data_IF_505573661343
#
_entry.id   IF_505573661343
#
_cell.length_a   1.000
_cell.length_b   1.000
_cell.length_c   1.000
_cell.angle_alpha   90.00
_cell.angle_beta   90.00
_cell.angle_gamma   90.00
#
_symmetry.space_group_name_H-M   'P 1'
#
loop_
_entity.id
_entity.type
_entity.pdbx_description
1 polymer ?
#
# COMPACT_ATOMS: atom_id res chain seq x y z
N UNK A 1 -1.11 -21.80 15.84
CA UNK A 1 -0.64 -23.13 16.89
C UNK A 1 0.53 -23.66 16.23
N UNK A 2 0.34 -24.27 15.10
CA UNK A 2 1.30 -25.36 14.00
C UNK A 2 0.49 -26.80 14.26
N UNK A 3 -0.51 -26.99 15.02
CA UNK A 3 -1.17 -28.15 15.40
C UNK A 3 -2.59 -28.40 15.20
N UNK A 4 -3.06 -27.30 13.44
CA UNK A 4 -3.73 -27.22 13.35
C UNK A 4 -4.94 -26.36 13.59
N UNK A 5 -5.18 -26.04 14.86
CA UNK A 5 -5.73 -24.67 15.41
C UNK A 5 -5.31 -23.33 15.31
N UNK A 6 -6.31 -22.66 15.67
CA UNK A 6 -5.67 -21.46 15.22
C UNK A 6 -6.45 -20.04 16.68
N UNK A 7 -5.95 -19.59 17.02
CA UNK A 7 -5.94 -18.25 18.13
C UNK A 7 -6.23 -16.70 17.37
N UNK A 8 -6.96 -16.57 18.12
CA UNK A 8 -7.59 -15.03 17.71
C UNK A 8 -6.64 -14.27 18.50
N UNK A 9 -5.91 -13.38 17.94
CA UNK A 9 -5.43 -12.67 18.21
C UNK A 9 -5.65 -11.23 18.08
N UNK A 10 -7.11 -11.03 17.38
CA UNK A 10 -7.41 -9.88 17.30
C UNK A 10 -7.49 -8.23 18.17
N UNK A 11 -7.57 -9.15 19.55
CA UNK A 11 -7.76 -8.11 20.60
C UNK A 11 -5.98 -7.57 20.69
N UNK A 12 -5.47 -8.28 20.68
CA UNK A 12 -4.14 -8.37 21.22
C UNK A 12 -3.35 -7.57 20.59
N UNK A 13 -3.29 -7.62 18.85
CA UNK A 13 -3.10 -6.87 17.78
C UNK A 13 -3.85 -5.14 17.40
N UNK A 14 -5.07 -5.20 18.47
CA UNK A 14 -5.66 -3.77 18.72
C UNK A 14 -6.72 -3.86 17.15
N UNK A 15 -7.20 -4.71 16.55
CA UNK A 15 -7.98 -5.04 15.40
C UNK A 15 -9.33 -5.76 15.76
N UNK A 16 -10.01 -5.42 16.84
CA UNK A 16 -10.93 -6.48 16.84
C UNK A 16 -12.39 -5.64 16.70
N UNK A 17 -12.22 -5.11 15.20
CA UNK A 17 -13.50 -4.18 15.67
C UNK A 17 -13.95 -4.94 14.07
N UNK A 18 -15.77 -4.71 15.12
CA UNK A 18 -17.00 -6.14 13.82
C UNK A 18 -16.91 -4.52 13.12
N UNK A 19 -16.80 -4.74 11.80
CA UNK A 19 -17.20 -4.05 10.61
C UNK A 19 -17.79 -4.50 9.55
N UNK A 20 -18.41 -4.36 8.20
CA UNK A 20 -18.77 -4.42 6.97
C UNK A 20 -17.55 -4.43 6.23
N UNK A 21 -16.63 -4.86 6.22
CA UNK A 21 -15.02 -5.08 5.36
C UNK A 21 -15.86 -5.78 4.31
N UNK A 22 -15.71 -4.95 2.91
CA UNK A 22 -16.02 -5.26 1.70
C UNK A 22 -14.54 -5.30 0.84
N UNK A 23 -13.82 -4.39 1.09
CA UNK A 23 -12.28 -4.22 0.77
C UNK A 23 -11.50 -4.23 1.77
N UNK A 24 -10.27 -5.05 1.11
CA UNK A 24 -9.06 -5.12 1.62
C UNK A 24 -7.99 -5.51 1.38
N UNK A 25 -7.01 -3.83 1.30
CA UNK A 25 -5.22 -4.27 1.01
C UNK A 25 -4.69 -3.30 1.40
N UNK A 26 -3.59 -4.09 1.27
CA UNK A 26 -1.88 -4.02 2.32
C UNK A 26 -0.76 -2.75 1.09
N UNK A 27 0.01 -2.37 1.90
CA UNK A 27 1.02 -1.63 1.58
C UNK A 27 1.88 -1.00 2.75
N UNK A 28 2.95 -0.14 2.23
CA UNK A 28 4.27 0.42 3.50
C UNK A 28 3.19 1.82 3.07
N UNK A 29 3.26 2.13 3.97
CA UNK A 29 2.51 3.86 3.62
C UNK A 29 3.72 4.42 4.09
N UNK A 30 4.38 4.52 5.05
CA UNK A 30 5.82 5.05 5.40
C UNK A 30 7.09 5.06 5.30
N UNK A 31 7.09 3.82 4.31
CA UNK A 31 8.38 3.12 3.67
C UNK A 31 9.57 2.34 5.27
N UNK A 32 8.30 2.18 6.19
CA UNK A 32 9.33 1.50 7.10
C UNK A 32 9.86 0.14 6.89
N UNK A 33 8.97 -0.56 5.92
CA UNK A 33 9.80 -2.10 5.49
C UNK A 33 8.33 -3.07 5.74
N UNK A 34 7.61 -2.38 7.76
CA UNK A 34 6.12 -2.89 8.02
C UNK A 34 5.08 -2.58 6.94
N UNK A 35 4.38 -3.84 6.75
CA UNK A 35 2.66 -3.35 5.99
C UNK A 35 1.68 -3.01 7.06
N UNK A 36 1.32 -2.51 6.26
CA UNK A 36 0.00 -1.59 6.98
C UNK A 36 -0.83 -2.01 5.86
N UNK A 37 -2.38 -1.68 6.52
CA UNK A 37 -3.37 -1.84 5.22
C UNK A 37 -4.74 -1.15 5.91
N UNK A 38 -5.34 -1.06 4.86
CA UNK A 38 -6.16 -0.37 4.64
C UNK A 38 -7.96 -0.85 4.24
N UNK A 39 -8.99 -0.50 5.55
CA UNK A 39 -9.92 -1.52 5.04
C UNK A 39 -11.04 -0.27 4.63
N UNK A 40 -11.64 -0.81 3.46
CA UNK A 40 -12.86 -0.41 2.53
C UNK A 40 -14.16 -1.28 3.17
N UNK A 41 -14.21 -0.12 3.88
CA UNK A 41 -15.95 -0.54 4.88
C UNK A 41 -17.39 0.22 4.39
N UNK A 42 -18.29 -0.49 4.36
CA UNK A 42 -19.69 0.00 3.99
C UNK A 42 -20.53 -1.08 3.92
N UNK A 43 -21.99 -0.59 4.89
CA UNK A 43 -23.50 -1.54 4.59
C UNK A 43 -24.52 -1.32 3.19
N UNK A 44 -25.07 -2.64 3.45
CA UNK A 44 -26.23 -1.75 2.01
C UNK A 44 -27.52 -0.97 2.75
N UNK A 45 -27.70 -1.18 4.04
CA UNK A 45 -28.08 -0.05 5.02
C UNK A 45 -27.72 1.24 5.11
N UNK A 46 -28.76 1.95 4.82
CA UNK A 46 -28.20 3.92 4.66
C UNK A 46 -28.22 4.32 6.02
N UNK A 47 -28.44 3.69 7.00
CA UNK A 47 -28.77 3.61 8.08
C UNK A 47 -27.30 3.24 8.80
N UNK A 48 -26.55 3.16 8.58
CA UNK A 48 -25.38 2.09 8.88
C UNK A 48 -24.40 3.04 8.46
N UNK A 49 -23.33 3.90 8.74
CA UNK A 49 -22.70 4.66 8.73
C UNK A 49 -20.89 4.08 9.80
N UNK A 50 -20.05 3.72 8.93
CA UNK A 50 -19.26 3.44 9.55
C UNK A 50 -17.97 3.99 8.25
N UNK A 51 -16.99 4.67 9.29
CA UNK A 51 -15.27 5.35 8.68
C UNK A 51 -14.63 3.82 7.96
N UNK A 52 -14.65 4.11 7.30
CA UNK A 52 -13.21 3.38 6.45
C UNK A 52 -11.93 3.65 7.13
N UNK A 53 -11.23 2.54 7.18
CA UNK A 53 -9.94 2.15 8.17
C UNK A 53 -8.91 2.06 7.98
N UNK A 54 -7.74 3.01 8.02
CA UNK A 54 -6.48 2.52 7.92
C UNK A 54 -5.42 2.37 8.98
N UNK A 55 -4.64 1.48 9.46
CA UNK A 55 -4.17 0.40 10.06
C UNK A 55 -2.81 0.77 9.69
N UNK A 56 -1.94 1.37 10.76
CA UNK A 56 -0.32 1.52 10.54
C UNK A 56 0.51 0.43 11.27
N UNK A 57 1.44 -0.26 11.26
CA UNK A 57 1.96 -1.45 11.73
C UNK A 57 2.95 -1.10 12.60
N UNK A 58 2.83 -1.74 14.05
CA UNK A 58 3.82 -1.05 14.87
C UNK A 58 5.38 -1.45 15.27
N UNK A 59 5.52 -2.11 13.84
CA UNK A 59 6.71 -2.92 13.77
C UNK A 59 6.50 -4.50 14.34
N UNK A 60 5.26 -4.83 14.02
CA UNK A 60 4.87 -6.22 13.77
C UNK A 60 4.36 -6.19 15.23
N UNK A 61 4.10 -5.43 16.50
CA UNK A 61 4.11 -5.88 17.89
C UNK A 61 2.36 -5.41 17.53
N UNK A 62 2.07 -4.62 17.19
CA UNK A 62 0.36 -4.03 16.68
C UNK A 62 -0.15 -3.36 15.79
N UNK A 63 -1.55 -3.17 15.75
CA UNK A 63 -1.50 -2.54 14.56
C UNK A 63 -2.34 -0.96 15.53
N UNK A 64 -1.67 0.37 14.89
CA UNK A 64 -3.28 1.63 15.06
C UNK A 64 -3.85 1.83 14.54
N UNK A 65 -4.75 2.66 14.84
CA UNK A 65 -5.79 3.17 14.15
C UNK A 65 -5.84 4.62 13.44
N UNK A 66 -4.97 4.73 12.43
CA UNK A 66 -4.89 6.18 12.16
C UNK A 66 -5.75 7.02 11.18
N UNK A 67 -6.80 6.40 11.12
CA UNK A 67 -8.10 6.52 9.97
C UNK A 67 -8.41 7.91 10.00
N UNK A 68 -8.40 8.48 11.40
CA UNK A 68 -8.57 10.35 11.44
C UNK A 68 -7.33 10.91 11.34
N UNK A 69 -6.30 10.61 12.01
CA UNK A 69 -4.97 11.33 12.14
C UNK A 69 -4.40 11.25 10.51
N UNK A 70 -4.69 10.40 9.99
CA UNK A 70 -4.41 10.29 8.39
C UNK A 70 -5.38 10.42 7.77
N UNK A 71 -6.44 11.15 7.78
CA UNK A 71 -7.28 11.78 7.08
C UNK A 71 -8.07 10.50 5.74
N UNK A 72 -8.07 9.38 6.23
CA UNK A 72 -8.35 8.17 5.52
C UNK A 72 -10.29 7.88 6.36
N UNK A 73 -10.76 8.38 6.51
CA UNK A 73 -11.86 8.09 7.64
C UNK A 73 -13.28 8.56 7.28
N UNK A 74 -13.48 8.36 5.59
CA UNK A 74 -14.12 8.39 4.87
C UNK A 74 -15.59 7.70 5.77
N UNK A 75 -17.08 8.14 5.73
CA UNK A 75 -18.37 7.78 6.08
C UNK A 75 -18.82 7.00 5.23
N UNK A 76 -17.97 7.31 3.52
CA UNK A 76 -19.25 6.56 2.28
C UNK A 76 -18.64 5.19 2.47
N UNK A 77 -19.35 4.26 2.24
CA UNK A 77 -19.18 2.87 1.44
C UNK A 77 -17.95 2.50 0.63
N UNK A 78 -16.93 2.14 1.25
CA UNK A 78 -16.14 1.39 0.43
C UNK A 78 -16.25 0.10 -0.10
N UNK A 79 -15.49 -0.07 -1.51
CA UNK A 79 -15.34 -1.15 -2.12
C UNK A 79 -14.04 -1.51 -2.13
N UNK A 80 -13.69 -1.12 -3.04
CA UNK A 80 -12.17 -1.68 -3.60
C UNK A 80 -10.95 -0.81 -3.30
N UNK A 81 -10.00 -1.39 -2.87
CA UNK A 81 -8.62 -0.14 -2.76
C UNK A 81 -7.38 -1.04 -3.29
N UNK A 82 -6.15 0.41 -3.82
CA UNK A 82 -5.29 -0.16 -3.98
C UNK A 82 -4.52 0.46 -3.62
N UNK A 83 -2.83 0.28 -3.15
CA UNK A 83 -1.60 0.89 -2.97
C UNK A 83 -0.78 1.06 -4.29
N UNK A 84 -0.32 1.87 -4.26
CA UNK A 84 0.54 2.73 -5.91
C UNK A 84 1.38 3.30 -5.50
N UNK A 85 2.81 3.63 -5.51
CA UNK A 85 3.49 4.86 -6.30
C UNK A 85 2.86 5.28 -7.44
N UNK A 86 1.24 6.02 -7.41
CA UNK A 86 0.97 6.59 -8.76
C UNK A 86 1.89 7.37 -9.50
N UNK A 87 2.91 8.24 -8.82
CA UNK A 87 3.03 9.51 -9.65
C UNK A 87 4.77 9.70 -9.50
N UNK A 88 5.32 7.95 -9.10
CA UNK A 88 6.61 7.84 -9.04
C UNK A 88 7.57 8.45 -8.32
N UNK A 89 7.29 8.84 -6.88
CA UNK A 89 7.79 10.02 -5.75
C UNK A 89 8.49 8.88 -5.14
N UNK A 90 8.16 7.86 -5.18
CA UNK A 90 8.40 6.65 -3.94
C UNK A 90 7.82 6.50 -2.87
N UNK A 91 7.06 6.85 -2.58
CA UNK A 91 5.66 7.15 -1.49
C UNK A 91 4.39 6.29 -2.00
N UNK A 92 3.66 4.96 -1.30
CA UNK A 92 2.44 4.26 -1.87
C UNK A 92 1.63 5.23 -1.60
N UNK A 93 0.71 6.04 -2.79
CA UNK A 93 -0.59 6.44 -2.61
C UNK A 93 -1.70 5.41 -2.36
N UNK A 94 -2.97 6.04 -2.10
CA UNK A 94 -4.17 4.85 -1.88
C UNK A 94 -5.06 5.26 -2.92
N UNK A 95 -5.67 4.73 -3.27
CA UNK A 95 -6.64 4.84 -4.33
C UNK A 95 -7.62 3.84 -3.95
N UNK A 96 -9.43 4.43 -3.51
CA UNK A 96 -10.30 3.61 -2.54
C UNK A 96 -11.45 4.12 -3.51
N UNK A 97 -12.22 3.17 -4.20
CA UNK A 97 -13.13 3.17 -4.69
C UNK A 97 -14.64 2.96 -3.73
N UNK A 98 -15.39 3.99 -4.03
CA UNK A 98 -16.90 4.20 -3.22
C UNK A 98 -18.06 4.45 -3.77
N UNK A 99 -19.20 4.39 -2.87
CA UNK A 99 -20.36 4.48 -3.47
C UNK A 99 -20.47 2.53 -3.52
N UNK A 100 -22.18 2.79 -4.12
CA UNK A 100 -22.91 1.31 -4.24
C UNK A 100 -23.41 1.02 -5.26
N UNK A 101 -24.40 -0.14 -4.77
CA UNK A 101 -25.25 -0.66 -6.09
C UNK A 101 -26.56 0.08 -6.33
N UNK A 102 -27.03 0.63 -5.18
CA UNK A 102 -27.88 1.08 -5.13
C UNK A 102 -28.10 3.20 -5.34
N UNK A 103 -29.40 3.34 -6.20
CA UNK A 103 -29.17 5.02 -6.86
C UNK A 103 -28.78 5.84 -5.61
N UNK A 104 -29.09 5.81 -4.82
CA UNK A 104 -28.62 7.10 -3.73
C UNK A 104 -27.11 6.54 -3.31
N UNK A 105 -26.58 5.18 -3.23
CA UNK A 105 -25.32 5.38 -2.82
C UNK A 105 -23.93 5.03 -3.83
N UNK A 106 -24.44 6.47 -4.64
CA UNK A 106 -23.38 7.08 -5.86
C UNK A 106 -22.48 7.74 -4.82
N UNK A 107 -20.98 7.66 -5.17
CA UNK A 107 -20.19 8.45 -4.77
C UNK A 107 -19.20 8.68 -5.02
N UNK A 108 -18.13 9.89 -5.20
CA UNK A 108 -16.77 10.12 -5.57
C UNK A 108 -15.62 8.88 -5.15
N UNK A 109 -14.83 8.16 -5.81
CA UNK A 109 -13.57 8.08 -5.78
C UNK A 109 -13.14 8.42 -5.04
N UNK A 110 -11.74 8.38 -4.01
CA UNK A 110 -10.67 8.93 -3.72
C UNK A 110 -9.39 8.44 -3.97
N UNK A 111 -8.52 9.50 -4.28
CA UNK A 111 -7.14 9.02 -4.33
C UNK A 111 -6.47 10.08 -3.08
N UNK A 112 -5.98 9.43 -2.48
CA UNK A 112 -5.15 9.85 -1.64
C UNK A 112 -3.32 9.83 -1.58
N UNK A 113 -2.95 11.00 -2.34
CA UNK A 113 -1.79 11.48 -2.28
C UNK A 113 -1.03 11.30 -1.40
N UNK A 114 0.01 10.32 -1.30
CA UNK A 114 0.90 10.56 0.04
C UNK A 114 2.05 11.42 0.21
N UNK A 115 2.37 12.21 1.08
CA UNK A 115 2.93 13.14 1.03
C UNK A 115 4.98 12.58 1.60
N UNK A 116 5.11 11.77 1.71
CA UNK A 116 6.39 10.73 2.09
C UNK A 116 6.84 11.28 3.49
N UNK A 117 7.96 10.14 3.62
CA UNK A 117 8.03 10.43 5.32
C UNK A 117 9.55 10.20 5.50
N UNK A 118 10.67 10.63 4.61
CA UNK A 118 11.97 10.60 4.54
C UNK A 118 12.59 9.21 4.96
N UNK A 119 11.86 7.94 4.71
CA UNK A 119 12.48 7.29 4.25
C UNK A 119 12.97 6.35 3.12
N UNK A 120 13.29 5.39 3.34
CA UNK A 120 14.23 4.64 1.41
C UNK A 120 13.21 3.69 1.72
N UNK A 121 13.17 3.80 0.08
CA UNK A 121 12.42 2.65 -0.58
C UNK A 121 13.02 1.90 -1.76
N UNK A 122 12.60 0.76 -2.35
CA UNK A 122 12.93 0.33 -3.92
C UNK A 122 11.61 -0.04 -4.39
N UNK A 123 11.79 -0.06 -5.85
CA UNK A 123 10.56 -0.32 -6.43
C UNK A 123 11.05 -1.55 -7.61
N UNK A 124 10.80 -2.62 -8.10
CA UNK A 124 11.27 -3.53 -8.62
C UNK A 124 10.14 -4.42 -9.57
N UNK A 125 10.41 -4.51 -10.63
CA UNK A 125 9.57 -4.86 -12.03
C UNK A 125 10.17 -6.71 -11.71
N UNK A 126 9.22 -7.56 -11.56
CA UNK A 126 9.90 -8.63 -11.62
C UNK A 126 9.25 -9.40 -13.20
N UNK A 127 10.10 -9.83 -14.34
CA UNK A 127 9.48 -10.36 -15.23
C UNK A 127 10.05 -12.11 -15.22
N UNK A 128 9.03 -13.20 -15.25
CA UNK A 128 9.32 -14.63 -14.81
C UNK A 128 10.23 -14.87 -16.80
N UNK A 129 10.42 -16.33 -16.42
CA UNK A 129 10.82 -16.71 -17.90
C UNK A 129 10.41 -18.27 -17.86
N UNK A 130 10.58 -18.74 -16.73
CA UNK A 130 10.03 -19.99 -17.05
C UNK A 130 8.79 -20.38 -15.67
N UNK A 131 9.15 -19.22 -14.93
CA UNK A 131 7.60 -18.47 -14.09
C UNK A 131 6.70 -18.10 -15.01
N UNK A 132 5.50 -17.63 -14.53
CA UNK A 132 4.69 -16.82 -15.56
C UNK A 132 5.19 -15.61 -15.92
N UNK A 133 4.54 -15.26 -16.95
CA UNK A 133 5.44 -13.86 -17.28
C UNK A 133 5.20 -12.23 -15.81
N UNK A 134 4.26 -12.35 -15.34
CA UNK A 134 4.03 -11.77 -14.29
C UNK A 134 4.69 -11.91 -12.75
N UNK A 135 5.48 -12.73 -13.00
CA UNK A 135 6.12 -13.34 -11.89
C UNK A 135 5.22 -13.32 -10.77
N UNK A 136 4.07 -13.79 -10.67
CA UNK A 136 3.13 -13.88 -9.68
C UNK A 136 3.55 -15.07 -8.63
N UNK A 137 3.46 -15.03 -7.78
CA UNK A 137 3.98 -16.04 -6.55
C UNK A 137 5.31 -15.95 -6.43
N UNK A 138 6.25 -15.41 -6.65
CA UNK A 138 7.61 -14.66 -6.39
C UNK A 138 7.85 -14.30 -5.13
N UNK A 139 8.44 -15.01 -4.39
CA UNK A 139 9.01 -14.59 -3.14
C UNK A 139 9.72 -13.77 -2.85
N UNK A 140 10.06 -12.58 -2.19
CA UNK A 140 11.30 -11.96 -1.98
C UNK A 140 11.53 -11.39 -0.50
N UNK A 141 13.16 -11.64 -0.59
CA UNK A 141 13.70 -11.41 1.05
C UNK A 141 14.33 -10.08 0.71
N UNK A 142 14.38 -9.16 1.35
CA UNK A 142 15.27 -7.66 1.23
C UNK A 142 16.17 -8.24 2.43
N UNK A 143 17.24 -7.74 2.83
CA UNK A 143 18.06 -7.69 4.01
C UNK A 143 19.05 -6.26 3.87
N UNK A 144 19.00 -5.76 5.14
CA UNK A 144 19.19 -4.03 4.95
C UNK A 144 19.63 -3.47 6.61
N UNK A 145 20.22 -2.85 6.46
CA UNK A 145 20.69 -2.14 7.55
C UNK A 145 20.25 -1.22 8.15
N UNK A 146 19.32 -1.17 8.91
CA UNK A 146 18.01 0.32 9.30
C UNK A 146 18.56 0.57 10.85
N UNK A 147 19.49 1.96 10.52
CA UNK A 147 19.36 2.40 11.74
C UNK A 147 20.78 1.91 12.53
N UNK A 148 21.76 0.59 12.23
CA UNK A 148 21.93 -0.27 12.67
C UNK A 148 21.52 -1.35 13.11
N UNK A 149 20.36 -1.50 12.97
CA UNK A 149 19.81 -3.04 13.07
C UNK A 149 19.52 -3.44 11.72
N UNK A 150 20.13 -4.12 11.56
CA UNK A 150 20.13 -5.63 10.38
C UNK A 150 18.92 -6.19 10.88
N UNK A 151 17.56 -5.96 9.54
CA UNK A 151 16.64 -6.43 9.25
C UNK A 151 16.11 -6.87 8.12
N UNK A 152 15.00 -7.79 7.94
CA UNK A 152 14.64 -8.31 6.47
C UNK A 152 13.26 -8.24 6.60
N UNK A 153 12.55 -7.73 5.29
CA UNK A 153 11.32 -7.35 4.90
C UNK A 153 11.13 -8.85 3.30
N UNK A 154 9.62 -9.32 3.94
CA UNK A 154 9.31 -10.54 3.31
C UNK A 154 8.59 -9.86 2.58
N UNK A 155 8.25 -10.00 1.05
CA UNK A 155 7.16 -9.71 0.30
C UNK A 155 6.81 -11.35 -0.66
N UNK A 156 5.45 -10.65 -1.66
CA UNK A 156 5.29 -12.08 -2.34
C UNK A 156 4.43 -10.97 -3.38
N UNK A 157 5.05 -11.26 -4.83
CA UNK A 157 4.16 -10.73 -5.93
C UNK A 157 3.49 -11.31 -5.97
N UNK A 158 2.02 -10.31 -5.99
CA UNK A 158 0.64 -10.89 -5.87
C UNK A 158 -0.63 -9.33 -6.14
N UNK A 159 -1.79 -9.57 -6.80
CA UNK A 159 -2.00 -8.21 -6.63
C UNK A 159 -2.74 -8.01 -5.67
N UNK A 160 -2.62 -8.38 -4.61
CA UNK A 160 -3.40 -7.87 -2.88
C UNK A 160 -4.95 -8.71 -3.15
N UNK A 161 -5.66 -8.01 -2.00
CA UNK A 161 -6.84 -8.85 -1.70
C UNK A 161 -8.26 -8.10 -2.08
N UNK A 162 -9.03 -9.24 -1.37
CA UNK A 162 -10.63 -8.64 -1.65
C UNK A 162 -10.94 -7.69 -2.92
N UNK A 163 -11.56 -6.90 -2.80
CA UNK A 163 -12.27 -5.75 -3.89
C UNK A 163 -10.67 -5.26 -4.01
N UNK A 164 -10.24 -5.13 -5.24
CA UNK A 164 -9.06 -3.79 -5.67
C UNK A 164 -8.02 -4.85 -6.17
N UNK A 165 -7.05 -4.11 -6.39
CA UNK A 165 -5.54 -4.77 -7.00
C UNK A 165 -4.85 -3.65 -6.69
N UNK A 166 -3.37 -4.23 -6.30
CA UNK A 166 -1.86 -3.36 -5.97
C UNK A 166 -1.37 -3.95 -7.02
N UNK A 167 -0.58 -2.79 -8.09
CA UNK A 167 0.59 -3.43 -9.10
C UNK A 167 1.32 -4.23 -8.98
N UNK A 168 1.69 -5.06 -9.85
CA UNK A 168 2.66 -6.42 -9.67
C UNK A 168 4.07 -5.76 -9.59
N UNK A 169 4.26 -4.61 -9.67
CA UNK A 169 5.86 -3.79 -9.53
C UNK A 169 5.31 -3.23 -7.49
N UNK A 170 6.85 -4.54 -7.53
CA UNK A 170 6.79 -4.27 -6.06
C UNK A 170 7.82 -2.98 -5.44
N UNK A 171 6.75 -3.02 -4.62
CA UNK A 171 7.58 -1.68 -4.23
C UNK A 171 8.27 -2.23 -2.13
N UNK A 172 9.17 -1.87 -1.66
CA UNK A 172 9.05 -2.09 -0.25
C UNK A 172 10.16 -0.74 0.27
N UNK A 173 9.39 -0.64 1.39
CA UNK A 173 10.18 0.41 2.37
C UNK A 173 11.45 -0.18 3.01
N UNK A 174 12.59 0.48 2.96
CA UNK A 174 13.60 0.14 3.85
C UNK A 174 14.31 1.23 5.20
N UNK A 175 13.35 1.77 5.74
CA UNK A 175 13.67 2.43 6.59
C UNK A 175 14.54 4.10 6.06
N UNK A 176 15.69 3.56 7.23
CA UNK A 176 16.42 4.48 7.33
C UNK A 176 18.09 3.88 6.52
N UNK A 177 17.71 2.65 5.80
CA UNK A 177 18.72 2.12 4.82
C UNK A 177 19.36 3.26 3.75
N UNK A 178 20.49 3.38 3.51
CA UNK A 178 21.28 4.15 2.57
C UNK A 178 21.52 2.72 1.52
N UNK A 179 21.39 1.59 1.41
CA UNK A 179 21.72 0.64 0.35
C UNK A 179 21.38 -0.77 1.15
N UNK A 180 20.56 -1.57 0.45
CA UNK A 180 19.94 -2.84 0.41
C UNK A 180 21.27 -3.83 0.39
N UNK A 181 21.74 -4.06 1.84
CA UNK A 181 23.02 -5.60 1.67
C UNK A 181 22.66 -6.74 0.49
N UNK A 182 21.25 -7.34 0.74
CA UNK A 182 20.77 -8.39 -0.53
C UNK A 182 19.29 -8.08 -0.77
N UNK A 183 19.27 -8.62 -1.93
CA UNK A 183 17.61 -9.11 -2.32
C UNK A 183 17.92 -10.33 -3.03
N UNK A 184 17.20 -11.33 -1.83
CA UNK A 184 16.62 -12.88 -2.76
C UNK A 184 15.46 -13.05 -2.99
N UNK A 185 15.71 -13.42 -4.28
CA UNK A 185 14.67 -13.80 -5.09
C UNK A 185 14.05 -15.12 -5.58
N UNK A 186 13.18 -15.98 -5.34
CA UNK A 186 12.76 -17.11 -5.14
C UNK A 186 11.44 -16.99 -6.20
N UNK A 187 11.95 -18.03 -7.44
CA UNK A 187 10.70 -18.17 -8.44
C UNK A 187 9.98 -19.23 -8.19
N UNK A 188 8.74 -19.18 -8.57
CA UNK A 188 7.32 -19.95 -7.69
C UNK A 188 7.28 -21.86 -8.89
N UNK A 189 7.75 -21.31 -10.51
CA UNK A 189 8.15 -22.37 -10.83
C UNK A 189 9.50 -23.42 -10.96
N UNK A 190 9.68 -23.35 -10.44
CA UNK A 190 11.14 -23.66 -10.74
C UNK A 190 12.24 -23.47 -9.43
N UNK A 191 11.36 -23.06 -8.22
CA UNK A 191 12.26 -22.80 -7.08
C UNK A 191 13.70 -22.27 -6.81
N UNK A 192 14.31 -21.86 -7.87
CA UNK A 192 15.32 -21.06 -8.73
C UNK A 192 15.48 -19.95 -7.19
N UNK A 193 16.63 -19.20 -7.15
CA UNK A 193 16.98 -18.38 -6.38
C UNK A 193 17.60 -17.74 -7.06
N UNK A 194 17.50 -16.28 -7.24
CA UNK A 194 18.63 -15.20 -7.40
C UNK A 194 19.16 -13.98 -6.42
N UNK A 195 20.08 -13.56 -6.57
CA UNK A 195 20.96 -12.89 -5.93
C UNK A 195 20.92 -11.55 -5.96
N UNK A 196 20.78 -10.31 -5.67
CA UNK A 196 21.81 -9.25 -5.75
C UNK A 196 22.16 -8.50 -4.50
N UNK A 197 22.81 -7.83 -4.67
CA UNK A 197 23.66 -7.12 -3.25
C UNK A 197 24.18 -6.00 -4.10
N UNK A 198 24.47 -5.02 -2.63
CA UNK A 198 24.76 -3.59 -2.70
C UNK A 198 23.78 -3.06 -3.87
N UNK A 199 22.85 -3.09 -2.98
CA UNK A 199 21.26 -2.82 -3.87
C UNK A 199 21.16 -1.31 -4.09
N UNK A 200 21.26 -0.15 -4.59
CA UNK A 200 20.67 1.26 -4.15
C UNK A 200 19.27 1.54 -4.12
N UNK A 201 18.93 1.82 -2.98
CA UNK A 201 17.51 2.48 -2.25
C UNK A 201 17.50 3.85 -3.27
N UNK A 202 16.11 3.86 -3.41
CA UNK A 202 15.42 5.01 -3.71
C UNK A 202 15.78 5.15 -5.63
N UNK A 203 15.45 3.78 -6.02
CA UNK A 203 15.55 3.74 -7.37
C UNK A 203 14.73 2.43 -7.72
N UNK A 204 14.28 2.71 -9.22
CA UNK A 204 13.33 1.47 -9.59
C UNK A 204 14.48 0.72 -10.34
N UNK A 205 14.28 -0.81 -10.69
CA UNK A 205 14.87 -1.36 -11.11
C UNK A 205 13.60 -2.59 -11.53
N UNK A 206 14.51 -3.51 -12.83
CA UNK A 206 13.59 -4.33 -13.60
C UNK A 206 14.49 -6.13 -13.50
N UNK A 207 14.02 -6.86 -12.64
CA UNK A 207 14.77 -8.14 -12.22
C UNK A 207 13.85 -9.45 -13.19
N UNK A 208 14.64 -10.14 -13.84
CA UNK A 208 14.24 -10.84 -14.90
C UNK A 208 14.91 -12.14 -14.32
N UNK A 209 13.85 -13.63 -14.31
CA UNK A 209 14.32 -14.80 -13.91
C UNK A 209 15.74 -15.26 -14.49
N UNK A 210 16.47 -15.42 -13.92
CA UNK A 210 18.08 -16.17 -14.08
C UNK A 210 18.68 -14.94 -14.37
N UNK A 211 18.64 -13.70 -14.43
CA UNK A 211 19.69 -12.55 -14.93
C UNK A 211 20.61 -12.65 -13.37
N UNK A 212 21.67 -12.31 -13.32
CA UNK A 212 22.62 -12.05 -12.25
C UNK A 212 22.37 -10.50 -11.65
N UNK A 213 21.99 -9.33 -12.28
CA UNK A 213 21.73 -8.13 -12.21
C UNK A 213 20.91 -7.22 -12.17
N UNK A 214 20.14 -6.66 -11.43
CA UNK A 214 19.11 -5.71 -11.74
C UNK A 214 19.19 -4.23 -12.39
N UNK A 215 18.60 -4.34 -13.92
CA UNK A 215 18.29 -3.29 -14.57
C UNK A 215 18.19 -2.27 -14.11
N UNK A 216 18.33 -1.18 -13.85
CA UNK A 216 18.02 0.16 -13.47
C UNK A 216 16.79 0.65 -14.59
N UNK A 217 15.76 1.18 -14.08
CA UNK A 217 14.77 1.90 -14.85
C UNK A 217 14.46 2.98 -14.75
N UNK A 218 15.23 4.06 -15.19
CA UNK A 218 15.10 5.32 -15.12
C UNK A 218 13.17 6.19 -15.68
N UNK A 219 12.77 5.64 -14.17
CA UNK A 219 10.62 6.55 -14.48
C UNK A 219 10.96 7.51 -14.27
N UNK A 220 11.09 8.80 -14.82
CA UNK A 220 10.42 9.99 -14.36
C UNK A 220 9.19 10.27 -13.42
N UNK A 221 9.52 10.69 -11.88
CA UNK A 221 8.22 10.97 -11.05
C UNK A 221 7.09 12.60 -12.04
N UNK A 222 6.10 12.52 -11.19
CA UNK A 222 5.40 13.68 -12.34
C UNK A 222 4.74 14.12 -11.11
N UNK A 223 4.32 15.49 -10.59
CA UNK A 223 3.03 16.13 -9.65
C UNK A 223 1.79 15.81 -10.51
N UNK A 224 1.22 15.39 -8.95
CA UNK A 224 -0.44 14.87 -9.21
C UNK A 224 -1.03 16.79 -9.13
N UNK A 225 -1.76 16.63 -9.95
CA UNK A 225 -2.01 18.57 -10.49
C UNK A 225 -3.40 18.04 -9.36
N UNK A 226 -3.63 19.22 -8.30
CA UNK A 226 -4.44 19.69 -7.28
C UNK A 226 -4.93 20.77 -7.98
N UNK A 227 -6.00 20.60 -8.69
CA UNK A 227 -7.65 21.59 -9.35
C UNK A 227 -7.57 21.89 -8.40
N UNK A 228 -7.02 23.43 -8.03
CA UNK A 228 -7.97 24.85 -7.03
C UNK A 228 -9.28 24.60 -7.67
N UNK A 229 -10.17 24.18 -6.77
CA UNK A 229 -11.71 24.00 -6.83
C UNK A 229 -12.00 25.72 -7.85
N UNK A 230 -12.46 26.35 -8.87
CA UNK A 230 -12.50 27.52 -8.95
C UNK A 230 -13.32 28.22 -8.03
N UNK A 231 -13.03 28.64 -6.94
CA UNK A 231 -13.59 29.43 -6.07
C UNK A 231 -13.98 30.59 -6.68
N UNK A 232 -15.62 31.26 -6.94
CA UNK A 232 -15.78 32.09 -7.53
C UNK A 232 -15.09 33.25 -6.81
N UNK A 233 -15.03 34.60 -7.53
CA UNK A 233 -13.96 35.35 -7.54
C UNK A 233 -14.71 36.39 -6.23
N UNK A 234 -14.30 36.16 -5.07
CA UNK A 234 -14.39 37.04 -3.75
C UNK A 234 -14.24 36.29 -2.30
N UNK A 235 -14.64 34.67 -1.95
CA UNK A 235 -14.31 34.50 -1.01
C UNK A 235 -12.99 34.11 -0.70
N UNK A 236 -11.92 34.78 0.33
CA UNK A 236 -10.94 34.79 1.63
C UNK A 236 -11.63 34.56 2.49
N UNK A 237 -11.95 33.11 3.18
CA UNK A 237 -11.77 32.57 3.46
C UNK A 237 -10.83 30.71 3.40
N UNK A 238 -10.33 30.79 4.52
CA UNK A 238 -9.78 29.46 4.95
C UNK A 238 -10.41 29.10 6.11
N UNK A 239 -11.18 28.13 5.34
CA UNK A 239 -12.04 27.19 6.42
C UNK A 239 -11.62 25.95 5.86
N UNK A 240 -11.66 25.38 7.49
CA UNK A 240 -11.54 23.67 7.35
C UNK A 240 -13.11 23.00 6.44
N UNK A 241 -12.77 22.01 6.62
CA UNK A 241 -13.96 21.08 5.77
C UNK A 241 -14.98 21.38 6.34
N UNK A 242 -15.92 21.74 5.43
CA UNK A 242 -17.17 21.25 5.40
C UNK A 242 -18.22 21.90 3.86
N UNK A 243 -18.32 20.21 3.02
CA UNK A 243 -19.33 20.71 2.42
C UNK A 243 -20.93 20.42 2.82
N UNK A 244 -21.29 21.61 1.86
CA UNK A 244 -22.60 22.09 2.15
C UNK A 244 -22.89 22.55 0.73
N UNK A 245 -23.62 21.75 0.07
CA UNK A 245 -24.58 22.42 -1.20
C UNK A 245 -26.13 21.60 -1.44
N UNK A 246 -27.00 22.23 -1.36
CA UNK A 246 -28.25 22.39 -1.44
C UNK A 246 -28.44 22.86 -3.29
N UNK A 247 -28.83 21.53 -3.68
CA UNK A 247 -30.37 21.90 -4.45
C UNK A 247 -30.64 19.92 -5.10
#
# INVERSE_FOLDING_TARGET
>A
NKDGTFTNVAKEMHIQYETFTMGCNYGDLDNDGWLDFYLAIGAPDYKAIFPNRMFHNDEGKRFQDCSISGGFGQLQKGHAVAFCDIDMDGDQDIYADYGGFYYGDIYENALYENPGFSNSWVNIKFEGVKSNRGAIGTRVKLTFDDSGNRRSTYLTISKGASFGGNPIRLQAGVGKATVIDEIEVTWPATGQKDIYTNVAVNKVYKAKEGDKQLTEWDIKPFELKTMERRMAAGDTAKMHHHVHMQM
#
